data_IF_405835062015
#
_entry.id   IF_405835062015
#
_cell.length_a   1.000
_cell.length_b   1.000
_cell.length_c   1.000
_cell.angle_alpha   90.00
_cell.angle_beta   90.00
_cell.angle_gamma   90.00
#
_symmetry.space_group_name_H-M   'P 1'
#
loop_
_entity.id
_entity.type
_entity.pdbx_description
1 polymer ?
#
# COMPACT_ATOMS: atom_id res chain seq x y z
N UNK A 1 7.60 11.91 17.67
CA UNK A 1 7.97 11.82 16.60
C UNK A 1 6.91 10.98 16.01
N UNK A 2 6.12 11.35 15.40
CA UNK A 2 5.44 10.74 14.25
C UNK A 2 6.03 10.53 12.98
N UNK A 3 6.40 8.77 12.65
CA UNK A 3 7.19 8.41 10.97
C UNK A 3 6.00 8.60 9.99
N UNK A 4 7.28 9.37 9.00
CA UNK A 4 6.84 9.46 7.78
C UNK A 4 6.67 7.54 7.11
N UNK A 5 5.27 7.36 6.56
CA UNK A 5 5.37 6.50 6.13
C UNK A 5 6.06 6.69 4.38
N UNK A 6 6.08 7.92 4.15
CA UNK A 6 6.44 7.82 2.73
C UNK A 6 7.95 7.58 2.60
N UNK A 7 8.00 7.21 3.72
CA UNK A 7 10.07 7.16 3.79
C UNK A 7 10.40 5.48 3.61
N UNK A 8 8.99 4.71 3.45
CA UNK A 8 8.96 3.19 2.98
C UNK A 8 9.28 3.35 1.56
N UNK A 9 8.52 4.45 1.32
CA UNK A 9 8.47 4.06 -0.55
C UNK A 9 9.91 4.52 -0.82
N UNK A 10 10.75 5.08 -0.04
CA UNK A 10 12.05 5.54 -0.39
C UNK A 10 13.01 4.53 -0.64
N UNK A 11 12.73 3.72 0.86
CA UNK A 11 13.08 2.27 1.26
C UNK A 11 13.43 1.89 0.04
N UNK A 12 11.86 1.70 -0.27
CA UNK A 12 11.70 0.24 -1.39
C UNK A 12 12.50 0.58 -2.95
N UNK A 13 12.58 2.23 -3.10
CA UNK A 13 13.56 2.64 -4.20
C UNK A 13 15.02 1.73 -4.10
N UNK A 14 15.53 2.53 -2.86
CA UNK A 14 16.71 2.07 -2.60
C UNK A 14 17.10 0.56 -3.01
N UNK A 15 16.21 -0.42 -2.11
CA UNK A 15 16.17 -2.32 -2.18
C UNK A 15 15.96 -2.17 -3.29
N UNK A 16 15.27 -1.92 -4.45
CA UNK A 16 14.79 -2.34 -5.97
C UNK A 16 16.42 -2.13 -6.82
N UNK A 17 17.04 -0.92 -6.29
CA UNK A 17 18.14 -1.07 -6.99
C UNK A 17 19.33 -2.25 -7.51
N UNK A 18 18.42 -3.82 -7.31
CA UNK A 18 19.36 -5.18 -7.54
C UNK A 18 19.08 -6.00 -7.99
N UNK A 19 19.44 -7.20 -7.71
CA UNK A 19 19.18 -8.45 -8.18
C UNK A 19 19.37 -9.40 -7.03
N UNK A 20 19.45 -8.81 -6.37
CA UNK A 20 19.34 -9.45 -4.80
C UNK A 20 18.27 -10.30 -4.13
N UNK A 21 17.77 -11.39 -4.56
CA UNK A 21 15.77 -11.78 -4.47
C UNK A 21 15.62 -10.84 -2.63
N UNK A 22 16.58 -10.96 -1.87
CA UNK A 22 15.87 -10.69 -0.55
C UNK A 22 15.71 -9.63 -0.47
N UNK A 23 16.59 -8.22 -1.24
CA UNK A 23 16.31 -6.87 -1.72
C UNK A 23 14.72 -6.29 -1.99
N UNK A 24 14.73 -6.93 -3.16
CA UNK A 24 13.62 -7.31 -4.02
C UNK A 24 12.09 -7.67 -3.38
N UNK A 25 12.57 -8.82 -2.49
CA UNK A 25 11.50 -8.75 -1.81
C UNK A 25 11.24 -8.41 -1.12
N UNK A 26 11.79 -7.48 -0.43
CA UNK A 26 12.28 -6.45 0.75
C UNK A 26 11.62 -5.06 0.37
N UNK A 27 12.05 -5.17 -1.11
CA UNK A 27 11.01 -3.49 -1.53
C UNK A 27 9.59 -3.48 -1.83
N UNK A 28 9.24 -5.38 -2.47
CA UNK A 28 7.75 -4.84 -2.61
C UNK A 28 6.81 -5.03 -1.11
N UNK A 29 7.46 -6.00 0.08
CA UNK A 29 7.36 -5.08 1.42
C UNK A 29 6.68 -3.73 1.48
N UNK A 30 7.82 -2.94 1.64
CA UNK A 30 8.22 -1.59 1.87
C UNK A 30 7.68 -0.77 1.65
N UNK A 31 6.83 -1.27 -0.49
CA UNK A 31 6.06 -0.33 -0.86
C UNK A 31 4.78 -0.37 -0.55
N UNK A 32 4.64 -1.77 -0.60
CA UNK A 32 2.77 -2.16 0.37
C UNK A 32 2.66 -1.41 1.85
N UNK A 33 3.57 -1.57 2.72
CA UNK A 33 3.71 -0.76 3.83
C UNK A 33 3.77 0.70 4.13
N UNK A 34 4.34 0.99 2.79
CA UNK A 34 4.04 2.92 2.61
C UNK A 34 2.58 2.98 2.31
N UNK A 35 2.03 2.48 0.96
CA UNK A 35 0.80 3.07 0.70
C UNK A 35 -0.06 2.62 1.40
N UNK A 36 0.12 1.58 2.14
CA UNK A 36 -1.50 1.14 2.79
C UNK A 36 -1.51 1.87 4.08
N UNK A 37 -0.07 2.51 4.52
CA UNK A 37 -0.52 3.09 5.68
C UNK A 37 -0.63 4.45 5.68
N UNK A 38 -0.22 5.10 4.60
CA UNK A 38 -0.80 6.95 3.79
C UNK A 38 -2.43 6.00 3.70
N UNK A 39 -2.80 5.27 3.14
CA UNK A 39 -4.34 5.20 2.68
C UNK A 39 -5.28 4.88 3.76
N UNK A 40 -4.36 4.29 5.10
CA UNK A 40 -5.28 3.91 5.83
C UNK A 40 -4.91 5.36 6.83
N UNK A 41 -3.97 6.11 6.97
CA UNK A 41 -4.23 7.39 7.78
C UNK A 41 -5.39 8.25 6.74
N UNK A 42 -5.06 8.49 5.45
CA UNK A 42 -6.29 9.08 4.87
C UNK A 42 -7.85 8.68 5.29
N UNK A 43 -8.27 7.51 5.15
CA UNK A 43 -9.40 7.18 5.58
C UNK A 43 -9.57 7.75 6.93
N UNK A 44 -8.89 7.09 8.12
CA UNK A 44 -8.69 7.49 9.41
C UNK A 44 -8.96 8.48 9.79
N UNK A 45 -7.57 9.60 9.15
CA UNK A 45 -7.16 10.82 9.69
C UNK A 45 -8.42 11.74 8.91
N UNK A 46 -8.70 11.80 7.83
CA UNK A 46 -9.15 13.23 6.70
C UNK A 46 -10.82 12.39 6.64
N UNK A 47 -11.37 10.98 6.17
CA UNK A 47 -12.35 10.98 5.83
C UNK A 47 -12.89 10.14 7.42
N UNK A 48 -12.50 10.55 8.59
CA UNK A 48 -12.73 10.14 10.03
C UNK A 48 -13.35 8.91 10.07
N UNK A 49 -13.09 7.65 9.19
CA UNK A 49 -13.61 6.36 9.40
C UNK A 49 -13.44 6.38 10.91
N UNK A 50 -15.01 5.60 11.55
CA UNK A 50 -14.29 5.14 12.64
C UNK A 50 -14.03 3.49 12.54
N UNK A 51 -13.89 3.06 11.59
CA UNK A 51 -13.68 1.26 11.51
C UNK A 51 -12.60 1.61 11.59
N UNK A 52 -11.28 2.50 11.62
CA UNK A 52 -10.47 2.65 11.56
C UNK A 52 -9.62 3.53 13.01
N UNK A 53 -10.24 3.55 13.76
CA UNK A 53 -10.18 4.67 14.58
C UNK A 53 -8.79 3.78 15.59
N UNK A 54 -8.18 4.11 16.63
CA UNK A 54 -7.14 3.99 17.43
C UNK A 54 -7.61 3.15 18.31
N UNK A 55 -9.46 3.62 18.96
CA UNK A 55 -9.78 3.66 20.36
C UNK A 55 -10.71 1.95 19.82
N UNK A 56 -11.14 1.29 18.36
CA UNK A 56 -11.61 0.79 18.01
C UNK A 56 -11.84 -0.52 18.66
N UNK A 57 -12.82 -0.93 19.67
CA UNK A 57 -12.99 -2.34 20.25
C UNK A 57 -13.41 -3.60 19.66
N UNK A 58 -13.19 -3.84 18.37
CA UNK A 58 -13.54 -4.90 17.90
C UNK A 58 -12.17 -5.18 16.99
N UNK A 59 -11.58 -6.47 16.36
CA UNK A 59 -10.96 -6.72 15.25
C UNK A 59 -11.01 -6.65 14.18
N UNK A 60 -10.38 -5.90 13.25
CA UNK A 60 -11.06 -6.07 11.36
C UNK A 60 -9.47 -6.45 11.02
N UNK A 61 -9.50 -7.09 9.75
CA UNK A 61 -8.80 -7.27 8.67
C UNK A 61 -8.73 -5.85 8.11
N UNK A 62 -7.18 -5.15 8.99
CA UNK A 62 -6.95 -3.23 8.53
C UNK A 62 -6.20 -3.55 6.80
N UNK A 63 -6.10 -4.53 6.25
CA UNK A 63 -5.30 -4.75 5.15
C UNK A 63 -6.34 -4.74 4.42
N UNK A 64 -7.52 -5.66 4.47
CA UNK A 64 -8.43 -6.41 3.63
C UNK A 64 -9.28 -5.01 3.51
N UNK A 65 -9.67 -4.27 4.67
CA UNK A 65 -10.77 -3.44 4.79
C UNK A 65 -10.61 -1.84 4.57
N UNK A 66 -8.86 -1.58 4.03
CA UNK A 66 -8.90 -0.50 3.66
C UNK A 66 -8.85 -0.42 2.41
N UNK A 67 -8.71 -1.43 1.33
CA UNK A 67 -8.36 -1.71 0.15
C UNK A 67 -9.97 -2.01 -0.26
N UNK A 68 -10.76 -2.41 0.45
CA UNK A 68 -12.34 -2.79 0.04
C UNK A 68 -12.93 -1.17 0.47
N UNK A 69 -12.49 -0.33 1.22
CA UNK A 69 -13.50 0.76 1.50
C UNK A 69 -12.81 2.00 0.28
N UNK A 70 -11.84 1.87 0.19
CA UNK A 70 -11.54 2.88 -1.41
C UNK A 70 -12.34 2.04 -2.82
N UNK A 71 -12.15 0.96 -2.66
CA UNK A 71 -12.90 0.36 -3.97
C UNK A 71 -14.73 0.53 -4.12
N UNK A 72 -15.36 0.00 -2.55
CA UNK A 72 -16.75 0.30 -2.66
C UNK A 72 -16.94 1.73 -1.85
N UNK A 73 -16.70 2.82 -1.81
CA UNK A 73 -16.25 4.19 -1.36
C UNK A 73 -17.72 4.61 -1.81
N UNK A 74 -18.28 5.14 -0.88
CA UNK A 74 -20.19 5.88 -1.19
C UNK A 74 -19.74 6.81 -2.67
N UNK A 75 -18.55 7.95 -2.44
CA UNK A 75 -18.25 8.87 -3.61
C UNK A 75 -18.67 8.18 -5.14
N UNK A 76 -18.19 6.91 -5.47
CA UNK A 76 -17.86 6.26 -6.34
C UNK A 76 -17.05 7.03 -7.13
N UNK A 77 -15.42 7.71 -6.69
CA UNK A 77 -15.02 8.49 -7.31
C UNK A 77 -13.35 7.36 -8.08
N UNK A 78 -13.48 7.38 -8.92
CA UNK A 78 -12.25 6.68 -10.19
C UNK A 78 -11.28 6.76 -9.50
N UNK A 79 -10.86 7.90 -8.96
CA UNK A 79 -9.22 7.51 -8.33
C UNK A 79 -9.11 6.97 -7.04
N UNK A 80 -10.40 6.84 -6.15
CA UNK A 80 -10.17 5.71 -4.87
C UNK A 80 -10.83 4.52 -5.04
N UNK A 81 -11.52 4.48 -6.55
CA UNK A 81 -11.25 2.93 -7.00
C UNK A 81 -9.98 2.54 -7.42
N UNK A 82 -9.31 3.12 -8.33
CA UNK A 82 -8.37 2.92 -8.32
C UNK A 82 -6.82 3.05 -7.58
N UNK A 83 -7.22 3.43 -6.25
CA UNK A 83 -6.47 3.34 -4.76
C UNK A 83 -6.64 2.05 -4.69
N UNK A 84 -8.16 1.55 -4.34
CA UNK A 84 -7.74 0.59 -4.15
C UNK A 84 -7.89 -0.99 -4.54
N UNK A 85 -7.75 -0.72 -5.83
CA UNK A 85 -7.67 -1.85 -7.01
C UNK A 85 -6.03 -2.17 -6.81
N UNK A 86 -5.04 -0.92 -6.94
CA UNK A 86 -3.81 -1.32 -6.78
C UNK A 86 -3.17 -1.56 -5.46
N UNK A 87 -3.63 -0.63 -4.37
CA UNK A 87 -3.79 -1.44 -3.01
C UNK A 87 -3.69 -3.06 -2.93
N UNK A 88 -4.79 -3.76 -3.55
CA UNK A 88 -5.12 -4.97 -3.64
C UNK A 88 -4.31 -5.93 -4.19
N UNK A 89 -3.89 -5.26 -5.54
CA UNK A 89 -2.72 -5.74 -6.01
C UNK A 89 -1.35 -6.07 -5.46
N UNK A 90 -1.02 -5.18 -4.92
CA UNK A 90 0.23 -4.75 -4.07
C UNK A 90 -0.01 -5.82 -2.61
N UNK A 91 -0.70 -5.55 -2.14
CA UNK A 91 -1.09 -6.94 -0.96
C UNK A 91 -0.75 -8.24 -1.47
N UNK A 92 -1.45 -9.21 -2.62
CA UNK A 92 -1.34 -10.02 -3.06
C UNK A 92 0.34 -10.09 -3.34
N UNK A 93 0.67 -9.30 -4.45
CA UNK A 93 2.57 -9.27 -4.49
C UNK A 93 3.28 -9.15 -3.74
N UNK A 94 2.65 -8.88 -2.05
CA UNK A 94 3.65 -8.51 -0.78
C UNK A 94 3.28 -9.80 -0.14
N UNK A 95 2.35 -10.37 0.06
CA UNK A 95 2.02 -11.84 0.49
C UNK A 95 3.09 -13.23 -0.35
N UNK A 96 2.85 -12.70 -1.71
CA UNK A 96 3.78 -13.91 -2.45
C UNK A 96 5.37 -13.35 -2.01
N UNK A 97 6.04 -12.11 -2.27
CA UNK A 97 6.83 -11.89 -1.60
C UNK A 97 7.52 -12.30 0.38
N UNK A 98 6.83 -12.54 0.78
CA UNK A 98 7.00 -12.68 2.07
C UNK A 98 7.14 -14.51 3.00
N UNK A 99 6.22 -14.99 1.85
CA UNK A 99 5.62 -16.09 2.56
C UNK A 99 5.94 -17.69 1.10
N UNK A 100 6.16 -17.18 0.17
CA UNK A 100 6.63 -18.32 -0.98
C UNK A 100 7.89 -18.41 -1.48
N UNK A 101 7.87 -19.46 -1.23
CA UNK A 101 9.57 -20.19 -1.07
C UNK A 101 10.22 -19.67 -2.62
N UNK A 102 8.91 -19.66 -3.84
CA UNK A 102 9.90 -19.40 -5.27
C UNK A 102 9.38 -18.14 -6.03
N UNK A 103 9.41 -17.15 -6.08
CA UNK A 103 9.41 -15.99 -6.96
C UNK A 103 9.73 -15.69 -8.15
N UNK A 104 9.00 -16.04 -9.28
CA UNK A 104 9.46 -15.65 -10.53
C UNK A 104 9.50 -14.71 -11.12
N UNK A 105 10.35 -13.96 -11.64
CA UNK A 105 9.91 -12.60 -12.27
C UNK A 105 10.21 -11.90 -11.39
N UNK A 106 11.08 -11.57 -10.29
CA UNK A 106 10.48 -10.80 -9.09
C UNK A 106 11.07 -9.27 -9.22
N UNK A 107 12.64 -8.93 -9.68
CA UNK A 107 12.68 -7.85 -10.54
C UNK A 107 11.82 -7.38 -11.23
N UNK A 108 11.03 -7.98 -12.08
CA UNK A 108 9.41 -7.02 -12.76
C UNK A 108 8.87 -6.62 -12.07
N UNK A 109 8.03 -7.85 -11.14
CA UNK A 109 7.55 -7.73 -9.85
C UNK A 109 7.97 -6.41 -8.61
N UNK A 110 8.84 -6.23 -8.74
CA UNK A 110 9.31 -5.04 -8.17
C UNK A 110 8.90 -3.78 -8.25
N UNK A 111 9.20 -3.72 -9.58
CA UNK A 111 9.05 -2.37 -10.57
C UNK A 111 8.08 -1.94 -10.79
N UNK A 112 6.81 -2.65 -10.91
CA UNK A 112 5.44 -2.83 -10.78
C UNK A 112 4.93 -2.39 -9.58
N UNK A 113 5.40 -3.12 -8.80
CA UNK A 113 5.14 -2.73 -6.94
C UNK A 113 5.56 -1.15 -6.68
N UNK A 114 6.36 -0.73 -7.29
CA UNK A 114 7.28 0.41 -7.18
C UNK A 114 6.76 1.64 -8.50
N UNK A 115 6.23 1.45 -9.18
CA UNK A 115 4.52 2.06 -10.21
C UNK A 115 3.69 2.03 -9.71
N UNK A 116 3.31 1.16 -8.71
CA UNK A 116 1.51 1.03 -8.47
C UNK A 116 1.89 1.78 -6.82
N UNK A 117 2.84 1.98 -5.94
CA UNK A 117 2.86 2.26 -4.82
C UNK A 117 3.11 3.70 -5.22
N UNK A 118 3.80 4.23 -6.18
CA UNK A 118 3.71 5.84 -6.89
C UNK A 118 2.72 6.13 -7.27
N UNK A 119 1.14 5.57 -8.00
CA UNK A 119 0.74 6.37 -8.52
C UNK A 119 -0.43 6.66 -7.32
N UNK A 120 -0.43 5.27 -6.28
CA UNK A 120 -1.39 5.49 -4.88
C UNK A 120 -1.14 7.05 -4.58
N UNK A 121 0.48 6.62 -4.11
CA UNK A 121 0.78 8.27 -3.68
C UNK A 121 0.46 9.46 -4.23
N UNK A 122 0.58 9.63 -5.55
CA UNK A 122 0.11 10.88 -6.17
C UNK A 122 -1.72 11.03 -6.22
N UNK A 123 -2.39 9.66 -6.18
CA UNK A 123 -3.33 10.33 -5.99
C UNK A 123 -3.87 10.16 -5.02
N UNK A 124 -3.49 9.92 -3.59
CA UNK A 124 -3.92 10.32 -2.37
C UNK A 124 -3.44 11.74 -2.10
N UNK A 125 -2.51 12.36 -2.83
CA UNK A 125 -2.24 13.29 -2.73
C UNK A 125 -3.42 14.52 -3.68
N UNK A 126 -3.36 14.29 -4.28
CA UNK A 126 -4.72 14.55 -5.42
C UNK A 126 -6.10 14.84 -4.84
N UNK A 127 -6.24 14.01 -3.45
CA UNK A 127 -7.68 13.84 -2.72
C UNK A 127 -7.17 14.50 -1.41
N UNK A 128 -6.38 15.18 -1.57
CA UNK A 128 -5.63 15.67 -0.23
C UNK A 128 -5.66 17.46 -0.45
N UNK A 129 -5.69 18.07 -1.67
CA UNK A 129 -5.13 19.28 -1.94
C UNK A 129 -7.05 19.86 -1.98
#
# INVERSE_FOLDING_TARGET
MKFDWSEYFNLAQELAGTSEEAKLRSALSRAYYSVFCLARNYLRDIQQDPRLSRNKTYDINDHQYVAEEFIHNQSKSQTMTDIGRDLTRLRKMRNKADYEDTFYNLQREARTALMLAQNIISALNELTQ
#
